data_IF_433972884903
#
_entry.id   IF_433972884903
#
_cell.length_a   1.000
_cell.length_b   1.000
_cell.length_c   1.000
_cell.angle_alpha   90.00
_cell.angle_beta   90.00
_cell.angle_gamma   90.00
#
_symmetry.space_group_name_H-M   'P 1'
#
loop_
_entity.id
_entity.type
_entity.pdbx_description
1 polymer ?
#
# COMPACT_ATOMS: atom_id res chain seq x y z
N UNK A 1 -23.66 -10.61 74.14
CA UNK A 1 -23.44 -10.26 73.32
C UNK A 1 -23.00 -8.88 74.06
N UNK A 2 -22.22 -8.97 74.69
CA UNK A 2 -20.62 -9.20 73.47
C UNK A 2 -20.44 -8.63 71.75
N UNK A 3 -18.92 -7.78 71.66
CA UNK A 3 -17.99 -6.91 72.06
C UNK A 3 -17.10 -6.58 71.36
N UNK A 4 -15.79 -5.60 71.56
CA UNK A 4 -15.20 -5.60 72.62
C UNK A 4 -14.88 -4.06 72.10
N UNK A 5 -13.77 -3.64 73.39
CA UNK A 5 -12.75 -2.48 72.70
C UNK A 5 -12.62 -0.93 72.47
N UNK A 6 -12.45 -0.16 73.51
CA UNK A 6 -10.86 0.34 73.63
C UNK A 6 -10.09 0.68 72.67
N UNK A 7 -9.45 1.88 71.92
CA UNK A 7 -9.56 2.92 72.94
C UNK A 7 -8.26 3.93 71.83
N UNK A 8 -7.90 4.81 73.21
CA UNK A 8 -6.77 6.03 72.57
C UNK A 8 -6.88 7.37 71.63
N UNK A 9 -7.30 8.36 71.99
CA UNK A 9 -7.17 9.67 72.21
C UNK A 9 -7.09 10.46 70.68
N UNK A 10 -7.59 11.28 70.17
CA UNK A 10 -6.99 12.57 68.77
C UNK A 10 -6.48 13.40 69.70
N UNK A 11 -5.19 13.44 70.44
CA UNK A 11 -4.80 14.48 70.66
C UNK A 11 -3.52 14.57 71.11
N UNK A 12 -2.30 15.05 70.93
CA UNK A 12 -1.05 15.17 70.38
C UNK A 12 -0.50 14.32 69.55
N UNK A 13 -0.03 14.99 68.36
CA UNK A 13 1.87 15.12 68.76
C UNK A 13 1.90 16.15 67.91
N UNK A 14 1.51 16.67 66.20
CA UNK A 14 2.19 17.47 65.59
C UNK A 14 1.92 18.96 65.79
N UNK A 15 2.35 19.34 66.83
CA UNK A 15 2.16 21.21 67.75
C UNK A 15 3.54 21.25 67.82
N UNK A 16 5.00 20.33 67.84
CA UNK A 16 6.39 20.45 68.03
C UNK A 16 7.12 20.49 67.04
N UNK A 17 7.40 21.51 66.13
CA UNK A 17 8.39 21.02 65.42
C UNK A 17 8.57 22.52 65.04
N UNK A 18 8.56 23.92 65.55
CA UNK A 18 9.04 25.08 65.35
C UNK A 18 9.35 25.95 66.39
N UNK A 19 10.26 25.16 66.96
CA UNK A 19 11.08 25.67 68.10
C UNK A 19 12.59 24.75 68.96
N UNK A 20 13.59 25.36 68.77
CA UNK A 20 14.58 25.22 69.44
C UNK A 20 15.56 23.76 68.83
N UNK A 21 16.60 24.38 68.31
CA UNK A 21 17.93 23.98 68.05
C UNK A 21 18.78 24.41 66.89
N UNK A 22 19.90 25.58 67.13
CA UNK A 22 20.98 25.15 68.20
C UNK A 22 21.86 26.75 68.21
N UNK A 23 21.55 27.56 69.11
CA UNK A 23 23.12 28.60 69.47
C UNK A 23 24.31 27.76 69.66
N UNK A 24 24.91 26.81 68.42
CA UNK A 24 26.61 26.56 68.55
C UNK A 24 27.69 27.20 68.34
N UNK A 25 28.06 28.17 69.42
CA UNK A 25 29.06 29.31 69.87
C UNK A 25 30.34 27.77 70.39
N UNK A 26 30.53 27.81 69.03
CA UNK A 26 31.91 26.86 69.22
C UNK A 26 31.62 25.41 67.95
N UNK A 27 32.16 25.47 66.78
CA UNK A 27 32.67 24.47 65.95
C UNK A 27 31.76 23.44 65.08
N UNK A 28 31.86 23.96 63.68
CA UNK A 28 30.71 23.13 63.06
C UNK A 28 30.60 23.60 62.00
N UNK A 29 30.52 22.79 60.64
CA UNK A 29 30.28 23.91 59.47
C UNK A 29 28.27 24.01 59.20
N UNK A 30 27.61 24.54 59.40
CA UNK A 30 25.81 24.92 59.21
C UNK A 30 25.52 23.38 58.63
N UNK A 31 24.82 22.40 58.88
CA UNK A 31 24.20 21.46 58.36
C UNK A 31 22.92 22.40 57.77
N UNK A 32 22.92 22.92 56.60
CA UNK A 32 21.97 22.93 55.19
C UNK A 32 21.16 21.83 55.45
N UNK A 33 20.04 22.11 55.20
CA UNK A 33 18.82 20.94 54.82
C UNK A 33 18.43 21.30 53.47
N UNK A 34 19.29 20.79 52.66
CA UNK A 34 18.54 20.60 51.22
C UNK A 34 17.75 19.68 50.59
N UNK A 35 16.27 19.74 50.56
CA UNK A 35 15.57 19.36 50.07
C UNK A 35 15.06 19.19 48.30
N UNK A 36 16.34 18.65 47.70
CA UNK A 36 15.98 18.37 46.51
C UNK A 36 15.37 17.10 45.82
N UNK A 37 14.89 16.71 45.62
CA UNK A 37 14.06 15.59 44.44
C UNK A 37 14.00 15.64 42.94
N UNK A 38 14.82 15.06 42.55
CA UNK A 38 14.84 15.51 41.39
C UNK A 38 15.04 13.74 39.95
N UNK A 39 13.78 13.92 39.78
CA UNK A 39 14.14 12.35 38.71
C UNK A 39 14.51 13.09 37.08
N UNK A 40 15.51 12.75 36.36
CA UNK A 40 15.89 12.70 35.31
C UNK A 40 15.73 11.32 34.52
N UNK A 41 14.92 11.75 32.98
CA UNK A 41 14.90 10.75 32.07
C UNK A 41 16.19 11.03 31.42
N UNK A 42 17.18 10.19 31.13
CA UNK A 42 18.13 10.73 30.36
C UNK A 42 18.30 9.37 29.07
N UNK A 43 18.98 9.96 28.76
CA UNK A 43 19.25 8.97 27.00
C UNK A 43 17.50 8.42 26.24
N UNK A 44 16.50 9.35 26.85
CA UNK A 44 15.75 9.46 25.89
C UNK A 44 15.59 9.38 24.35
N UNK A 45 15.58 8.54 23.48
CA UNK A 45 15.47 8.85 21.76
C UNK A 45 13.96 8.67 21.64
N UNK A 46 13.17 9.60 21.17
CA UNK A 46 12.54 9.25 19.50
C UNK A 46 12.88 9.14 18.13
N UNK A 47 12.58 8.01 17.84
CA UNK A 47 12.56 7.99 16.09
C UNK A 47 11.29 7.64 15.83
N UNK A 48 11.26 8.11 14.39
CA UNK A 48 10.07 8.13 13.51
C UNK A 48 9.80 6.44 12.98
N UNK A 49 8.65 6.09 12.68
CA UNK A 49 8.54 4.92 12.24
C UNK A 49 8.77 5.26 10.57
N UNK A 50 9.20 3.88 10.46
CA UNK A 50 9.96 3.43 9.11
C UNK A 50 7.91 2.94 7.81
N UNK A 51 7.83 2.80 6.79
CA UNK A 51 7.11 2.52 6.35
C UNK A 51 7.27 2.59 4.43
N UNK A 52 7.66 1.07 3.95
CA UNK A 52 7.87 0.72 2.70
C UNK A 52 6.93 -0.01 2.23
N UNK A 53 6.81 0.07 0.72
CA UNK A 53 6.22 -1.00 -0.32
C UNK A 53 7.19 -1.96 -0.56
N UNK A 54 7.05 -3.15 -0.52
CA UNK A 54 8.21 -4.19 -1.89
C UNK A 54 6.94 -4.46 -2.44
N UNK A 55 6.82 -5.11 -4.08
CA UNK A 55 6.74 -5.81 -4.96
C UNK A 55 7.19 -6.71 -5.17
N UNK A 56 6.94 -8.08 -5.70
CA UNK A 56 7.68 -9.25 -6.72
C UNK A 56 6.77 -9.41 -7.06
N UNK A 57 7.40 -9.34 -8.86
CA UNK A 57 6.86 -10.19 -9.86
C UNK A 57 6.95 -11.47 -10.22
N UNK A 58 6.02 -12.24 -10.57
CA UNK A 58 6.12 -13.51 -10.74
C UNK A 58 5.53 -13.96 -12.05
N UNK A 59 5.81 -14.89 -12.64
CA UNK A 59 5.30 -15.55 -13.94
C UNK A 59 4.78 -16.90 -13.88
N UNK A 60 3.58 -17.52 -13.79
CA UNK A 60 3.14 -18.63 -13.28
C UNK A 60 2.53 -19.61 -14.49
N UNK A 61 2.32 -18.97 -15.68
CA UNK A 61 2.05 -19.78 -16.86
C UNK A 61 2.12 -19.10 -17.87
N UNK A 62 2.77 -19.24 -18.86
CA UNK A 62 2.61 -19.52 -20.53
C UNK A 62 2.75 -20.63 -21.05
N UNK A 63 1.06 -20.58 -22.03
CA UNK A 63 0.88 -21.99 -23.04
C UNK A 63 0.70 -20.81 -24.04
N UNK A 64 1.09 -20.91 -25.43
CA UNK A 64 1.50 -21.25 -26.78
C UNK A 64 1.01 -21.98 -27.55
N UNK A 65 0.47 -23.40 -27.34
CA UNK A 65 0.48 -24.72 -27.86
C UNK A 65 1.63 -25.39 -28.10
N UNK A 66 2.29 -25.13 -27.71
CA UNK A 66 4.15 -25.55 -27.80
C UNK A 66 4.93 -24.84 -29.24
N UNK A 67 4.28 -23.59 -29.67
CA UNK A 67 4.70 -23.52 -30.85
C UNK A 67 5.42 -22.20 -30.20
N UNK A 68 4.83 -20.83 -29.79
CA UNK A 68 5.60 -19.81 -29.42
C UNK A 68 6.55 -19.58 -28.60
N UNK A 69 7.56 -18.23 -28.91
CA UNK A 69 8.49 -18.01 -28.43
C UNK A 69 8.52 -17.68 -26.77
N UNK A 70 7.30 -17.01 -26.18
CA UNK A 70 7.51 -16.57 -24.55
C UNK A 70 7.53 -17.51 -24.25
N UNK A 71 6.40 -18.79 -24.08
CA UNK A 71 6.27 -20.35 -23.76
C UNK A 71 7.89 -21.41 -23.90
N UNK A 72 8.66 -20.93 -25.03
CA UNK A 72 9.70 -21.67 -24.88
C UNK A 72 10.74 -20.89 -24.70
N UNK A 73 10.57 -19.84 -23.68
CA UNK A 73 11.72 -18.90 -22.91
C UNK A 73 10.88 -19.15 -21.40
N UNK A 74 9.98 -18.99 -21.41
CA UNK A 74 9.32 -19.65 -19.97
C UNK A 74 10.06 -21.24 -19.80
N UNK A 75 9.82 -22.38 -20.62
CA UNK A 75 10.53 -23.44 -20.17
C UNK A 75 11.89 -23.56 -20.13
N UNK A 76 12.45 -22.74 -20.62
CA UNK A 76 14.12 -22.93 -20.64
C UNK A 76 14.16 -22.50 -19.27
N UNK A 77 13.82 -21.06 -18.91
CA UNK A 77 13.90 -20.29 -17.58
C UNK A 77 13.30 -21.26 -16.73
N UNK A 78 11.99 -21.92 -16.39
CA UNK A 78 11.85 -22.92 -15.52
C UNK A 78 12.61 -24.42 -15.36
N UNK A 79 12.86 -24.66 -16.61
CA UNK A 79 13.75 -26.08 -16.40
C UNK A 79 15.48 -25.60 -15.69
N UNK A 80 15.84 -24.19 -15.83
CA UNK A 80 17.09 -23.80 -15.56
C UNK A 80 16.90 -23.74 -13.64
N UNK A 81 15.75 -23.11 -13.12
CA UNK A 81 15.18 -23.22 -11.94
C UNK A 81 15.11 -24.60 -11.04
N UNK A 82 14.16 -25.29 -11.96
CA UNK A 82 14.25 -26.59 -11.30
C UNK A 82 15.40 -27.47 -11.55
N UNK A 83 16.37 -27.10 -11.69
CA UNK A 83 17.72 -27.65 -12.36
C UNK A 83 18.19 -27.54 -10.41
N UNK A 84 17.95 -26.39 -10.06
CA UNK A 84 18.46 -25.75 -8.98
C UNK A 84 17.59 -26.12 -7.51
N UNK A 85 16.30 -25.88 -7.93
CA UNK A 85 15.35 -26.53 -6.72
C UNK A 85 13.93 -26.95 -7.62
N UNK A 86 13.88 -28.70 -7.38
CA UNK A 86 13.03 -29.68 -7.97
C UNK A 86 11.57 -28.47 -7.55
N UNK A 87 11.26 -27.60 -6.60
CA UNK A 87 9.95 -27.27 -5.89
C UNK A 87 9.35 -25.79 -6.83
N UNK A 88 10.64 -25.19 -7.83
CA UNK A 88 9.96 -23.61 -8.55
C UNK A 88 8.81 -24.19 -9.72
N UNK A 89 7.91 -23.70 -9.54
CA UNK A 89 6.68 -23.62 -10.12
C UNK A 89 6.13 -22.60 -10.94
N UNK A 90 6.97 -21.45 -10.74
CA UNK A 90 6.97 -20.06 -11.00
C UNK A 90 8.35 -19.29 -10.88
N UNK A 91 8.27 -18.34 -12.20
CA UNK A 91 9.88 -17.42 -12.29
C UNK A 91 9.62 -16.07 -11.99
N UNK A 92 10.40 -15.17 -11.70
CA UNK A 92 10.41 -14.01 -11.12
C UNK A 92 10.27 -13.35 -12.54
N UNK A 93 9.91 -12.09 -12.73
CA UNK A 93 10.49 -11.13 -13.03
C UNK A 93 10.62 -10.72 -14.88
N UNK A 94 9.45 -11.57 -16.10
CA UNK A 94 9.29 -11.00 -17.21
C UNK A 94 7.71 -10.73 -17.56
N UNK A 95 7.18 -9.67 -17.72
CA UNK A 95 6.18 -8.99 -18.39
C UNK A 95 6.49 -8.98 -20.04
N UNK A 96 7.13 -9.70 -20.82
CA UNK A 96 6.94 -9.43 -22.38
C UNK A 96 6.26 -10.43 -23.28
N UNK A 97 5.06 -10.18 -24.31
CA UNK A 97 4.67 -10.96 -24.47
C UNK A 97 4.79 -10.92 -26.24
N UNK A 98 5.80 -11.39 -27.12
CA UNK A 98 6.30 -11.06 -28.31
C UNK A 98 5.41 -11.90 -29.21
N UNK A 99 4.60 -12.27 -28.85
CA UNK A 99 4.29 -13.17 -30.15
C UNK A 99 2.18 -13.51 -29.87
N UNK A 100 1.65 -13.09 -29.15
CA UNK A 100 0.25 -13.58 -28.76
C UNK A 100 -0.29 -13.83 -30.14
N UNK A 101 -0.92 -14.90 -29.85
CA UNK A 101 -1.93 -15.41 -31.18
C UNK A 101 -3.16 -16.42 -30.45
N UNK A 102 -4.56 -15.90 -31.69
CA UNK A 102 -5.45 -16.90 -30.80
C UNK A 102 -5.40 -17.95 -30.14
N UNK A 103 -5.82 -18.47 -29.06
CA UNK A 103 -5.27 -19.68 -28.86
C UNK A 103 -4.28 -19.66 -27.55
N UNK A 104 -3.57 -18.46 -27.25
CA UNK A 104 -2.65 -18.75 -26.26
C UNK A 104 -2.81 -17.91 -24.97
N UNK A 105 -2.84 -18.45 -23.61
CA UNK A 105 -2.65 -17.73 -22.53
C UNK A 105 -1.50 -17.45 -21.28
N UNK A 106 -1.58 -16.84 -20.72
CA UNK A 106 -0.71 -16.18 -19.65
C UNK A 106 -1.45 -16.07 -18.52
N UNK A 107 -0.31 -15.89 -17.42
CA UNK A 107 -0.86 -16.03 -15.64
C UNK A 107 0.69 -15.69 -14.67
N UNK A 108 0.34 -13.92 -14.65
CA UNK A 108 1.18 -13.03 -14.03
C UNK A 108 0.61 -12.68 -13.12
N UNK A 109 1.52 -12.72 -11.67
CA UNK A 109 1.12 -12.12 -10.21
C UNK A 109 2.16 -11.46 -9.74
N UNK A 110 1.89 -10.61 -8.94
CA UNK A 110 2.57 -9.33 -7.97
C UNK A 110 1.87 -10.05 -6.20
N UNK A 111 3.18 -10.41 -5.96
CA UNK A 111 3.45 -10.60 -4.16
C UNK A 111 3.51 -8.88 -3.58
N UNK A 112 2.42 -8.36 -2.91
CA UNK A 112 2.81 -7.02 -2.15
C UNK A 112 2.63 -7.30 -0.53
N UNK A 113 3.94 -6.66 -0.33
CA UNK A 113 4.23 -6.72 1.18
C UNK A 113 4.99 -5.00 1.21
N UNK A 114 3.79 -4.99 2.08
CA UNK A 114 3.86 -3.59 2.90
C UNK A 114 4.70 -3.38 4.18
N UNK A 115 5.61 -2.60 4.56
CA UNK A 115 6.75 -3.01 5.67
C UNK A 115 6.53 -1.84 7.01
N UNK A 116 7.23 -2.83 8.06
CA UNK A 116 6.71 -1.80 9.61
C UNK A 116 5.63 -1.77 10.09
N UNK A 117 4.87 -0.67 9.22
CA UNK A 117 3.28 -0.65 9.86
C UNK A 117 2.24 -0.65 8.46
N UNK A 118 0.88 -1.38 8.87
CA UNK A 118 0.03 -1.19 8.11
C UNK A 118 -0.38 0.05 7.50
N UNK A 119 -1.19 -0.67 5.90
CA UNK A 119 -1.12 0.50 4.86
C UNK A 119 -2.10 0.08 3.96
N UNK A 120 -2.83 0.84 3.04
CA UNK A 120 -3.69 0.71 2.43
C UNK A 120 -2.59 0.70 1.11
N UNK A 121 -3.39 0.00 0.40
CA UNK A 121 -2.52 -0.68 -1.64
C UNK A 121 -3.18 -0.29 -2.20
N UNK A 122 -3.31 0.50 -3.18
CA UNK A 122 -3.91 0.68 -4.41
C UNK A 122 -2.83 0.31 -5.70
N UNK A 123 -3.46 -0.33 -6.83
CA UNK A 123 -3.24 -0.68 -7.92
C UNK A 123 -3.73 -0.29 -9.14
N UNK A 124 -3.33 0.72 -10.12
CA UNK A 124 -3.88 0.85 -11.36
C UNK A 124 -2.86 0.68 -12.59
N UNK A 125 -3.57 0.76 -13.91
CA UNK A 125 -2.99 0.18 -15.09
C UNK A 125 -3.29 1.35 -15.95
N UNK A 126 -2.15 1.81 -16.77
CA UNK A 126 -2.70 2.59 -17.88
C UNK A 126 -1.90 1.71 -19.03
N UNK A 127 -2.30 1.94 -20.04
CA UNK A 127 -2.63 1.21 -21.55
C UNK A 127 -2.58 2.54 -22.69
N UNK A 128 -1.32 2.13 -23.44
CA UNK A 128 -1.49 2.19 -24.49
C UNK A 128 -1.64 1.14 -25.51
N UNK A 129 -2.15 1.36 -26.93
CA UNK A 129 -2.16 0.41 -27.57
C UNK A 129 -2.56 0.60 -29.39
N UNK A 130 -2.17 -0.12 -29.99
CA UNK A 130 -2.27 0.15 -31.73
C UNK A 130 -3.08 -0.99 -32.63
N UNK A 131 -3.88 -1.38 -33.89
CA UNK A 131 -4.31 -1.47 -34.59
C UNK A 131 -3.08 -2.19 -35.70
N UNK A 132 -2.99 -3.89 -36.15
CA UNK A 132 -1.73 -3.90 -36.87
C UNK A 132 -2.14 -3.50 -38.16
N UNK A 133 -1.40 -3.89 -39.29
CA UNK A 133 -1.69 -3.59 -40.68
C UNK A 133 -2.14 -4.68 -41.59
N UNK A 134 -2.27 -4.41 -42.51
CA UNK A 134 -2.38 -5.24 -43.41
C UNK A 134 -1.48 -6.78 -44.07
N UNK A 135 -0.42 -5.59 -44.34
CA UNK A 135 0.66 -6.25 -44.37
C UNK A 135 1.08 -6.34 -46.23
N UNK A 136 -0.02 -5.85 -47.09
CA UNK A 136 -0.50 -5.78 -48.05
C UNK A 136 -0.91 -6.97 -48.40
N UNK A 137 -1.87 -7.71 -48.37
CA UNK A 137 -2.25 -8.77 -48.03
C UNK A 137 -4.25 -8.67 -48.47
N UNK A 138 -5.00 -8.75 -49.22
CA UNK A 138 -6.15 -8.65 -50.38
C UNK A 138 -7.09 -9.50 -48.83
N UNK A 139 -6.60 -10.13 -48.28
CA UNK A 139 -7.17 -10.75 -47.08
C UNK A 139 -6.79 -11.01 -45.83
N UNK A 140 -5.94 -9.92 -45.31
CA UNK A 140 -5.79 -9.34 -43.35
C UNK A 140 -6.87 -8.76 -43.71
N UNK A 141 -7.56 -7.91 -42.77
CA UNK A 141 -8.04 -7.28 -41.91
C UNK A 141 -7.48 -7.92 -40.11
N UNK A 142 -7.18 -6.69 -40.31
CA UNK A 142 -6.23 -5.95 -39.22
C UNK A 142 -6.45 -4.86 -38.53
N UNK A 143 -7.68 -4.79 -38.11
CA UNK A 143 -8.12 -3.25 -37.51
C UNK A 143 -8.62 -3.50 -36.02
N UNK A 144 -8.73 -5.05 -35.79
CA UNK A 144 -8.46 -4.69 -34.19
C UNK A 144 -7.60 -4.65 -33.44
N UNK A 145 -8.23 -4.10 -32.08
CA UNK A 145 -7.43 -3.58 -31.31
C UNK A 145 -7.00 -4.95 -30.15
N UNK A 146 -5.92 -5.23 -29.17
CA UNK A 146 -5.52 -6.81 -28.93
C UNK A 146 -6.71 -6.52 -27.11
N UNK A 147 -6.60 -5.33 -26.80
CA UNK A 147 -7.62 -5.17 -25.52
C UNK A 147 -9.23 -5.59 -25.67
N UNK A 148 -9.16 -5.65 -26.98
CA UNK A 148 -10.69 -5.76 -27.27
C UNK A 148 -11.00 -7.41 -27.26
N UNK A 149 -9.96 -8.11 -27.25
CA UNK A 149 -10.37 -9.71 -27.28
C UNK A 149 -9.64 -10.27 -26.46
N UNK A 150 -8.57 -9.70 -25.88
CA UNK A 150 -7.79 -10.54 -25.06
C UNK A 150 -9.04 -10.92 -23.30
N UNK A 151 -9.71 -11.99 -23.07
CA UNK A 151 -10.14 -12.18 -21.98
C UNK A 151 -9.07 -11.91 -20.83
N UNK A 152 -9.52 -11.03 -19.66
CA UNK A 152 -8.74 -10.67 -18.48
C UNK A 152 -9.65 -11.26 -17.43
N UNK A 153 -8.89 -12.38 -16.69
CA UNK A 153 -9.53 -12.10 -15.38
C UNK A 153 -8.14 -12.22 -14.49
N UNK A 154 -9.19 -11.29 -13.21
CA UNK A 154 -8.09 -11.20 -12.09
C UNK A 154 -8.39 -11.91 -10.81
N UNK A 155 -7.70 -12.01 -9.80
CA UNK A 155 -7.81 -12.74 -8.56
C UNK A 155 -6.85 -11.98 -7.75
N UNK A 156 -7.19 -11.90 -6.39
CA UNK A 156 -6.72 -11.66 -5.19
C UNK A 156 -6.65 -12.66 -4.27
N UNK A 157 -5.28 -13.28 -3.85
CA UNK A 157 -5.40 -13.75 -2.69
C UNK A 157 -5.23 -12.67 -1.07
N UNK A 158 -5.71 -13.22 -0.16
CA UNK A 158 -5.57 -12.14 0.95
C UNK A 158 -4.76 -12.38 2.16
N UNK A 159 -4.67 -11.61 3.18
CA UNK A 159 -3.39 -11.96 3.99
C UNK A 159 -4.06 -12.99 5.28
N UNK A 160 -4.95 -13.73 5.01
CA UNK A 160 -5.56 -14.32 6.19
C UNK A 160 -5.31 -15.89 5.65
N UNK A 161 -4.41 -16.82 6.85
CA UNK A 161 -4.39 -17.93 6.64
C UNK A 161 -5.49 -18.52 5.90
N UNK A 162 -5.54 -19.01 4.33
CA UNK A 162 -5.92 -20.36 3.98
C UNK A 162 -6.90 -19.62 2.46
N UNK A 163 -6.12 -20.39 1.10
CA UNK A 163 -6.19 -20.09 -0.11
C UNK A 163 -7.80 -19.73 -0.73
N UNK A 164 -8.30 -18.39 -0.39
CA UNK A 164 -9.25 -17.91 -0.21
C UNK A 164 -9.18 -16.84 -1.47
N UNK A 165 -8.48 -17.12 -2.95
CA UNK A 165 -8.53 -16.12 -4.27
C UNK A 165 -9.80 -15.70 -4.23
N UNK A 166 -9.93 -14.61 -4.45
CA UNK A 166 -11.39 -13.69 -5.19
C UNK A 166 -11.30 -13.37 -6.50
N UNK A 167 -12.16 -13.41 -7.28
CA UNK A 167 -12.31 -12.80 -8.67
C UNK A 167 -12.60 -11.68 -8.36
N UNK A 168 -11.43 -10.54 -8.58
CA UNK A 168 -11.84 -9.02 -8.28
C UNK A 168 -12.32 -8.39 -9.61
N UNK A 169 -11.57 -8.79 -10.46
CA UNK A 169 -12.42 -8.39 -11.77
C UNK A 169 -12.13 -9.89 -13.08
N UNK A 170 -13.66 -9.57 -14.26
CA UNK A 170 -13.34 -10.79 -15.20
C UNK A 170 -14.22 -9.63 -16.14
N UNK A 171 -13.36 -10.01 -17.58
CA UNK A 171 -14.03 -9.40 -18.49
C UNK A 171 -12.95 -9.60 -20.35
N UNK A 172 -12.65 -8.60 -20.77
CA UNK A 172 -11.55 -8.30 -21.16
C UNK A 172 -10.65 -7.14 -21.19
N UNK A 173 -9.47 -7.00 -21.41
CA UNK A 173 -8.47 -6.40 -21.31
C UNK A 173 -8.45 -4.85 -21.24
N UNK A 174 -9.15 -4.53 -22.06
CA UNK A 174 -9.75 -3.30 -22.55
C UNK A 174 -10.50 -2.66 -21.26
N UNK A 175 -11.75 -3.32 -20.72
CA UNK A 175 -12.62 -3.17 -19.92
C UNK A 175 -11.96 -3.39 -18.49
N UNK A 176 -11.02 -4.64 -18.15
CA UNK A 176 -9.73 -3.53 -16.99
C UNK A 176 -9.15 -2.42 -17.34
N UNK A 177 -8.45 -2.01 -17.97
CA UNK A 177 -7.47 -0.53 -18.14
C UNK A 177 -9.02 0.14 -18.09
N UNK A 178 -10.30 0.06 -18.89
CA UNK A 178 -11.02 1.41 -18.43
C UNK A 178 -11.67 1.56 -17.00
N UNK A 179 -11.62 0.00 -16.30
CA UNK A 179 -12.02 -0.02 -14.91
C UNK A 179 -10.61 0.63 -13.85
N UNK A 180 -9.33 0.33 -14.48
CA UNK A 180 -8.45 0.82 -13.80
C UNK A 180 -7.85 2.02 -13.65
N UNK A 181 -7.61 2.85 -14.98
CA UNK A 181 -7.39 3.65 -14.84
C UNK A 181 -8.06 4.80 -13.77
N UNK A 182 -9.53 4.77 -13.96
CA UNK A 182 -9.58 5.88 -12.87
C UNK A 182 -10.07 5.32 -11.65
N UNK A 183 -9.23 5.51 -10.79
CA UNK A 183 -9.19 5.43 -9.11
C UNK A 183 -8.74 4.26 -8.92
N UNK A 184 -8.21 2.87 -9.67
CA UNK A 184 -7.69 1.96 -9.28
C UNK A 184 -8.48 0.69 -8.45
N UNK A 185 -7.83 -0.36 -8.26
CA UNK A 185 -7.68 -1.50 -7.42
C UNK A 185 -8.24 -1.04 -6.11
N UNK A 186 -8.56 -0.60 -5.30
CA UNK A 186 -8.17 -0.20 -4.11
C UNK A 186 -8.64 -1.50 -3.18
N UNK A 187 -7.86 -2.65 -2.61
CA UNK A 187 -8.14 -3.99 -2.46
C UNK A 187 -8.36 -3.90 -0.69
N UNK A 188 -9.36 -5.34 -0.60
CA UNK A 188 -10.08 -5.13 1.44
C UNK A 188 -9.91 -6.22 1.53
N UNK A 189 -9.31 -6.40 2.90
CA UNK A 189 -9.91 -7.85 3.35
C UNK A 189 -10.71 -8.35 4.01
N UNK A 190 -11.53 -9.37 4.14
CA UNK A 190 -12.69 -9.96 4.78
C UNK A 190 -11.78 -10.22 6.07
N UNK A 191 -11.95 -9.41 6.70
CA UNK A 191 -11.55 -9.67 8.18
C UNK A 191 -12.62 -10.86 9.32
N UNK A 192 -12.31 -11.49 10.11
CA UNK A 192 -13.76 -11.81 11.32
C UNK A 192 -13.58 -11.19 12.93
N UNK A 193 -14.56 -10.41 12.64
CA UNK A 193 -14.57 -9.77 14.50
C UNK A 193 -15.32 -10.52 15.13
N UNK A 194 -15.16 -10.47 16.38
CA UNK A 194 -16.12 -11.15 17.94
C UNK A 194 -16.81 -10.05 17.80
N UNK A 195 -18.31 -10.33 17.80
CA UNK A 195 -19.02 -9.05 18.15
C UNK A 195 -18.93 -9.47 19.92
N UNK A 196 -18.86 -7.91 20.43
CA UNK A 196 -18.58 -8.18 21.93
C UNK A 196 -19.96 -8.25 22.40
N UNK A 197 -21.38 -8.18 22.04
CA UNK A 197 -22.62 -8.29 22.35
C UNK A 197 -23.51 -9.82 22.16
N UNK A 198 -22.70 -10.33 21.06
CA UNK A 198 -23.83 -11.39 20.29
C UNK A 198 -22.49 -12.57 20.68
N UNK A 199 -21.54 -12.65 20.57
CA UNK A 199 -19.88 -14.06 21.05
C UNK A 199 -20.22 -14.52 19.86
N UNK A 200 -20.68 -13.77 18.47
CA UNK A 200 -20.55 -14.10 17.18
C UNK A 200 -19.58 -13.86 16.06
N UNK A 201 -18.92 -14.64 15.47
CA UNK A 201 -18.11 -14.33 14.68
C UNK A 201 -18.62 -13.68 13.36
N UNK A 202 -18.46 -11.94 13.40
CA UNK A 202 -19.05 -11.29 12.14
C UNK A 202 -17.69 -11.21 11.06
N UNK A 203 -17.92 -10.99 9.55
CA UNK A 203 -17.51 -10.67 8.18
C UNK A 203 -17.27 -9.15 8.34
N UNK A 204 -16.00 -9.18 8.45
CA UNK A 204 -15.95 -7.41 8.29
C UNK A 204 -14.69 -6.80 7.77
N UNK A 205 -14.83 -5.86 6.49
CA UNK A 205 -14.12 -5.43 5.81
C UNK A 205 -13.21 -4.81 5.97
N UNK A 206 -11.98 -4.44 6.04
CA UNK A 206 -10.70 -3.78 5.97
C UNK A 206 -9.65 -3.28 5.17
N UNK A 207 -9.68 -2.11 4.79
CA UNK A 207 -9.06 -1.99 3.99
C UNK A 207 -7.06 -1.86 4.29
N UNK A 208 -6.85 -2.10 5.40
CA UNK A 208 -5.71 -1.81 5.97
C UNK A 208 -5.05 -2.87 6.06
N UNK A 209 -3.78 -3.22 5.20
CA UNK A 209 -2.97 -4.53 5.60
C UNK A 209 -1.91 -4.52 6.22
N UNK A 210 -1.95 -5.52 7.05
CA UNK A 210 -0.69 -6.01 7.91
C UNK A 210 0.52 -6.09 7.09
N UNK A 211 1.67 -5.74 7.82
CA UNK A 211 2.59 -5.46 7.57
C UNK A 211 3.41 -6.74 7.34
N UNK A 212 4.38 -7.47 6.24
CA UNK A 212 4.85 -8.63 6.24
C UNK A 212 6.31 -8.50 6.65
N UNK A 213 6.59 -7.55 7.15
CA UNK A 213 7.94 -7.59 7.91
C UNK A 213 7.70 -6.20 8.94
N UNK A 214 8.48 -6.71 10.06
CA UNK A 214 9.00 -5.44 10.97
C UNK A 214 10.00 -5.30 11.89
N UNK A 215 10.73 -4.65 12.28
CA UNK A 215 12.05 -4.32 13.34
C UNK A 215 11.22 -4.31 14.52
N UNK A 216 9.96 -4.37 14.51
CA UNK A 216 9.47 -3.87 15.99
C UNK A 216 8.96 -5.42 16.60
N UNK A 217 9.91 -5.41 17.97
CA UNK A 217 9.53 -6.63 18.61
C UNK A 217 8.28 -6.65 19.05
N UNK A 218 7.15 -7.87 18.53
CA UNK A 218 5.63 -8.06 18.80
C UNK A 218 4.86 -7.28 18.40
N UNK A 219 5.54 -7.07 16.82
CA UNK A 219 4.08 -6.47 16.12
C UNK A 219 3.56 -7.53 15.63
N UNK A 220 2.18 -7.06 14.86
CA UNK A 220 1.82 -7.99 14.24
C UNK A 220 1.47 -7.76 13.29
N UNK A 221 1.93 -9.12 12.63
CA UNK A 221 2.27 -9.48 11.22
C UNK A 221 1.08 -9.74 10.22
N UNK A 222 1.48 -10.07 8.78
CA UNK A 222 0.31 -11.11 7.84
C UNK A 222 0.71 -11.99 8.10
N UNK A 223 0.13 -13.44 8.03
CA UNK A 223 0.15 -14.70 8.38
C UNK A 223 0.92 -15.06 6.51
N UNK A 224 0.43 -14.59 5.42
CA UNK A 224 0.71 -13.96 4.10
C UNK A 224 1.05 -13.09 3.38
N UNK A 225 1.45 -12.61 2.06
CA UNK A 225 1.23 -11.73 1.38
C UNK A 225 0.52 -11.29 0.43
N UNK A 226 -0.39 -10.28 0.21
CA UNK A 226 -1.23 -10.42 -0.81
C UNK A 226 -0.86 -10.74 -2.24
N UNK A 227 -1.11 -11.51 -2.77
CA UNK A 227 -0.76 -11.94 -4.29
C UNK A 227 -2.23 -11.72 -5.24
N UNK A 228 -1.65 -10.50 -5.91
CA UNK A 228 -2.78 -9.78 -7.21
C UNK A 228 -2.31 -10.93 -8.58
N UNK A 229 -2.93 -11.74 -9.06
CA UNK A 229 -2.83 -12.57 -10.48
C UNK A 229 -3.55 -12.11 -11.71
N UNK A 230 -3.33 -12.06 -12.69
CA UNK A 230 -3.99 -11.82 -13.90
C UNK A 230 -3.81 -12.69 -14.71
N UNK A 231 -4.68 -13.31 -15.79
CA UNK A 231 -4.57 -13.98 -16.05
C UNK A 231 -5.36 -13.75 -17.32
N UNK A 232 -4.58 -13.99 -18.23
CA UNK A 232 -4.87 -13.50 -19.73
C UNK A 232 -4.88 -14.62 -20.91
N UNK A 233 -6.07 -14.58 -21.82
CA UNK A 233 -6.20 -15.95 -22.76
C UNK A 233 -6.63 -15.26 -23.86
N UNK A 234 -6.84 -15.17 -24.99
CA UNK A 234 -6.98 -14.66 -25.92
C UNK A 234 -7.82 -15.84 -27.27
N UNK A 235 -8.97 -15.66 -27.15
CA UNK A 235 -9.84 -16.72 -27.47
C UNK A 235 -9.82 -17.27 -29.10
N UNK A 236 -9.33 -18.37 -29.29
CA UNK A 236 -9.38 -18.87 -30.87
C UNK A 236 -10.80 -19.43 -31.39
N UNK A 237 -10.52 -19.50 -32.89
CA UNK A 237 -11.38 -20.11 -33.22
C UNK A 237 -12.43 -20.92 -33.16
N UNK A 238 -11.95 -21.78 -32.52
CA UNK A 238 -11.97 -23.45 -32.13
C UNK A 238 -13.11 -23.18 -30.88
N UNK A 239 -12.92 -22.19 -30.41
CA UNK A 239 -13.25 -21.81 -28.69
C UNK A 239 -14.99 -21.07 -29.18
N UNK A 240 -15.54 -21.02 -30.24
CA UNK A 240 -16.86 -20.07 -30.51
C UNK A 240 -17.69 -21.28 -30.68
N UNK A 241 -18.81 -21.31 -29.60
CA UNK A 241 -20.08 -22.11 -29.15
C UNK A 241 -19.50 -22.93 -28.44
N UNK A 242 -18.38 -22.64 -27.56
CA UNK A 242 -18.18 -24.07 -26.32
C UNK A 242 -18.02 -22.86 -24.77
N UNK A 243 -17.80 -23.61 -23.85
CA UNK A 243 -17.87 -23.00 -22.78
C UNK A 243 -16.43 -23.24 -22.14
N UNK A 244 -15.79 -21.58 -22.49
CA UNK A 244 -13.54 -21.77 -22.09
C UNK A 244 -13.88 -21.39 -20.56
N UNK A 245 -12.83 -22.31 -19.68
CA UNK A 245 -12.83 -21.77 -18.22
C UNK A 245 -10.86 -20.90 -18.13
N UNK A 246 -11.21 -19.66 -17.78
CA UNK A 246 -10.15 -18.99 -17.50
C UNK A 246 -10.30 -18.50 -15.91
N UNK A 247 -8.96 -18.84 -15.52
CA UNK A 247 -9.01 -18.68 -13.69
C UNK A 247 -10.15 -19.29 -12.97
N UNK A 248 -10.65 -20.56 -12.99
CA UNK A 248 -12.09 -20.23 -12.58
C UNK A 248 -13.41 -19.44 -12.64
N UNK A 249 -13.26 -19.04 -13.89
CA UNK A 249 -14.14 -18.11 -14.41
C UNK A 249 -14.48 -18.88 -16.11
N UNK A 250 -15.76 -19.18 -16.25
CA UNK A 250 -16.51 -19.49 -17.32
C UNK A 250 -17.19 -18.58 -18.22
N UNK A 251 -16.36 -18.29 -19.37
CA UNK A 251 -16.76 -17.66 -20.28
C UNK A 251 -16.99 -18.14 -21.75
N UNK A 252 -18.49 -17.99 -21.94
CA UNK A 252 -19.51 -18.69 -23.50
C UNK A 252 -18.47 -18.07 -24.46
N UNK A 253 -17.57 -18.37 -24.99
CA UNK A 253 -17.05 -17.81 -26.46
C UNK A 253 -18.10 -17.63 -27.45
N UNK A 254 -18.42 -16.24 -28.55
CA UNK A 254 -19.15 -16.51 -29.36
C UNK A 254 -18.19 -15.83 -30.57
N UNK A 255 -18.14 -15.76 -31.84
CA UNK A 255 -18.14 -15.43 -33.15
C UNK A 255 -17.53 -13.73 -33.22
N UNK A 256 -17.81 -12.85 -31.91
CA UNK A 256 -17.33 -12.14 -31.95
C UNK A 256 -16.25 -11.19 -30.77
N UNK A 257 -15.98 -12.48 -30.01
CA UNK A 257 -14.95 -12.72 -29.28
C UNK A 257 -13.32 -13.37 -29.54
N UNK A 258 -13.67 -14.33 -30.39
CA UNK A 258 -12.50 -14.72 -31.56
C UNK A 258 -12.02 -13.56 -32.38
N UNK A 259 -10.64 -12.76 -32.62
CA UNK A 259 -10.88 -11.99 -33.72
C UNK A 259 -10.15 -12.71 -34.66
N UNK A 260 -9.52 -13.80 -35.02
CA UNK A 260 -8.74 -14.45 -35.31
C UNK A 260 -7.65 -13.53 -36.22
N UNK A 261 -7.94 -12.87 -37.64
CA UNK A 261 -6.62 -12.17 -38.20
C UNK A 261 -6.54 -10.66 -37.65
N UNK A 262 -7.51 -10.30 -36.84
CA UNK A 262 -8.27 -8.93 -36.39
C UNK A 262 -6.67 -8.04 -35.91
N UNK A 263 -6.70 -8.78 -34.88
CA UNK A 263 -5.69 -8.33 -33.85
C UNK A 263 -3.89 -9.10 -34.92
N UNK A 264 -4.30 -9.24 -36.34
CA UNK A 264 -2.27 -9.32 -36.70
C UNK A 264 -1.40 -8.23 -37.11
N UNK A 265 -0.99 -8.64 -35.39
CA UNK A 265 0.12 -7.22 -35.26
C UNK A 265 -0.27 -5.96 -34.61
N UNK A 266 -1.09 -6.21 -33.83
CA UNK A 266 -2.34 -5.18 -33.18
C UNK A 266 -0.72 -5.52 -32.05
N UNK A 267 -0.69 -4.44 -31.42
CA UNK A 267 0.38 -4.04 -29.94
C UNK A 267 -0.54 -3.57 -28.87
N UNK A 268 -0.28 -3.93 -27.41
CA UNK A 268 -0.81 -3.02 -26.40
C UNK A 268 0.79 -2.80 -25.53
N UNK A 269 0.52 -2.21 -24.68
CA UNK A 269 1.69 -1.71 -24.12
C UNK A 269 1.18 -1.04 -22.42
N UNK A 270 1.13 -1.77 -21.64
CA UNK A 270 0.89 -1.22 -20.42
C UNK A 270 1.44 -1.16 -18.86
N UNK A 271 1.71 0.38 -18.06
CA UNK A 271 2.34 -0.05 -16.74
C UNK A 271 1.45 -0.17 -15.48
N UNK A 272 1.35 -1.57 -14.93
CA UNK A 272 1.11 -1.60 -13.46
C UNK A 272 1.77 -0.63 -12.81
N UNK A 273 1.04 -0.29 -11.96
CA UNK A 273 1.22 0.83 -10.61
C UNK A 273 0.83 0.38 -9.84
N UNK A 274 1.66 0.76 -8.48
CA UNK A 274 1.56 -0.19 -7.31
C UNK A 274 1.57 1.66 -6.20
N UNK A 275 0.73 1.48 -5.37
CA UNK A 275 1.12 2.48 -4.34
C UNK A 275 0.10 1.90 -3.26
N UNK A 276 0.81 3.11 -1.71
CA UNK A 276 0.72 2.85 -0.68
C UNK A 276 0.80 3.98 0.57
N UNK A 277 -0.10 3.96 1.04
CA UNK A 277 -0.28 4.94 2.27
C UNK A 277 -0.93 4.76 3.66
N UNK A 278 0.10 4.91 4.62
CA UNK A 278 0.00 4.16 6.16
C UNK A 278 -1.55 4.81 6.55
N UNK A 279 -2.16 3.70 6.98
CA UNK A 279 -3.36 3.58 7.22
C UNK A 279 -3.36 4.92 8.67
N UNK A 280 -2.42 4.42 9.56
CA UNK A 280 -2.68 6.05 10.54
C UNK A 280 -2.99 7.04 10.65
N UNK A 281 -4.13 7.67 10.72
CA UNK A 281 -4.55 8.89 10.75
C UNK A 281 -5.09 9.84 9.06
N UNK A 282 -4.94 8.10 8.25
CA UNK A 282 -5.40 8.09 7.07
C UNK A 282 -6.52 7.75 6.61
N UNK A 283 -7.92 9.01 6.69
CA UNK A 283 -9.38 8.42 6.78
C UNK A 283 -10.09 8.47 5.46
N UNK A 284 -9.05 8.69 4.16
CA UNK A 284 -8.95 9.39 2.95
C UNK A 284 -7.81 8.49 2.07
N UNK A 285 -7.63 7.44 1.87
CA UNK A 285 -6.23 7.30 1.35
C UNK A 285 -6.40 7.04 -0.47
N UNK A 286 -5.13 7.67 -0.60
CA UNK A 286 -5.12 7.94 -2.31
C UNK A 286 -5.79 9.74 -2.35
N UNK A 287 -7.11 10.16 -1.77
CA UNK A 287 -7.43 10.99 -2.33
C UNK A 287 -6.50 12.18 -2.10
N UNK A 288 -5.80 12.59 -1.83
CA UNK A 288 -4.80 14.05 -1.39
C UNK A 288 -4.26 14.59 -1.84
N UNK A 289 -3.74 14.36 -3.36
CA UNK A 289 -3.53 15.22 -4.42
C UNK A 289 -4.67 16.18 -5.27
N UNK A 290 -5.21 17.11 -4.07
CA UNK A 290 -6.28 17.98 -4.31
C UNK A 290 -6.05 19.10 -3.43
N UNK A 291 -4.72 19.44 -3.24
CA UNK A 291 -4.45 20.36 -2.57
C UNK A 291 -4.18 21.74 -3.73
N UNK A 292 -5.62 22.42 -3.32
CA UNK A 292 -5.69 23.88 -3.76
C UNK A 292 -4.93 24.63 -4.52
N UNK A 293 -5.09 25.21 -5.80
CA UNK A 293 -4.54 25.85 -6.67
C UNK A 293 -4.92 27.32 -6.50
N UNK A 294 -5.23 27.37 -5.64
CA UNK A 294 -6.20 28.64 -5.24
C UNK A 294 -5.71 29.56 -3.55
N UNK A 295 -3.97 29.30 -3.22
CA UNK A 295 -3.33 29.68 -2.36
C UNK A 295 -3.59 31.37 -2.49
N UNK A 296 -4.48 31.88 -2.26
CA UNK A 296 -4.53 33.50 -2.02
C UNK A 296 -3.74 33.60 -0.93
N UNK A 297 -2.61 34.60 -1.10
CA UNK A 297 -1.61 35.18 -0.22
C UNK A 297 -2.28 36.06 0.35
N UNK A 298 -3.14 36.07 1.50
CA UNK A 298 -3.91 36.63 2.42
C UNK A 298 -2.51 37.53 3.45
N UNK A 299 -1.63 38.30 3.10
CA UNK A 299 -0.71 38.94 3.34
C UNK A 299 -0.49 39.26 5.30
N UNK A 300 -0.19 38.77 6.05
CA UNK A 300 -0.17 38.64 7.39
C UNK A 300 0.10 40.25 7.70
N UNK A 301 -0.57 41.20 7.46
CA UNK A 301 -0.49 42.59 7.85
C UNK A 301 -0.79 42.63 9.71
N UNK A 302 0.40 42.30 10.17
CA UNK A 302 0.43 42.71 11.81
C UNK A 302 1.31 44.26 11.48
N UNK A 303 0.12 44.95 12.11
CA UNK A 303 0.64 46.50 12.61
C UNK A 303 1.83 46.18 14.06
N UNK A 304 3.03 45.94 14.37
CA UNK A 304 3.37 46.61 15.63
C UNK A 304 3.68 47.95 15.83
N UNK A 305 2.91 48.35 16.17
CA UNK A 305 2.61 49.73 16.75
C UNK A 305 4.04 49.66 17.57
N UNK A 306 4.88 50.19 17.79
CA UNK A 306 5.53 50.20 19.18
C UNK A 306 6.68 51.86 19.17
N UNK A 307 5.55 52.47 19.39
CA UNK A 307 6.22 53.95 19.67
C UNK A 307 7.06 54.51 21.04
N UNK A 308 8.32 54.53 20.98
CA UNK A 308 9.22 55.71 22.12
C UNK A 308 10.65 55.68 21.30
N UNK A 309 10.67 57.18 21.91
CA UNK A 309 12.07 57.93 22.19
C UNK A 309 13.51 58.24 21.52
N UNK A 310 13.71 58.97 20.95
CA UNK A 310 14.71 60.00 20.95
C UNK A 310 16.14 60.05 21.17
N UNK A 311 17.36 60.17 20.33
CA UNK A 311 17.21 61.22 19.52
C UNK A 311 19.13 61.32 19.49
N UNK A 312 19.12 62.51 18.56
CA UNK A 312 20.44 62.80 18.11
C UNK A 312 21.45 62.29 17.28
N UNK A 313 22.19 62.68 16.30
CA UNK A 313 22.46 63.91 16.05
C UNK A 313 23.03 63.99 14.44
N UNK A 314 23.08 65.23 14.14
CA UNK A 314 23.81 66.11 13.08
C UNK A 314 24.61 65.33 11.85
N UNK A 315 24.96 65.94 10.71
CA UNK A 315 24.58 67.01 9.71
C UNK A 315 25.01 66.48 8.39
N UNK A 316 24.14 67.13 7.55
CA UNK A 316 24.74 68.24 6.63
C UNK A 316 25.20 67.38 5.09
N UNK A 317 24.53 67.83 3.85
CA UNK A 317 24.75 68.12 2.36
C UNK A 317 24.98 67.00 1.24
N UNK A 318 24.78 66.57 0.22
CA UNK A 318 24.86 67.74 -0.73
C UNK A 318 23.93 67.66 -2.21
N UNK A 319 23.43 68.38 -2.77
CA UNK A 319 22.61 68.61 -4.35
C UNK A 319 22.99 67.80 -5.29
N UNK A 320 21.90 67.12 -5.84
CA UNK A 320 21.04 67.15 -6.60
C UNK A 320 21.34 67.06 -8.47
N UNK A 321 20.91 66.91 -9.37
CA UNK A 321 20.05 66.11 -10.15
C UNK A 321 20.57 66.30 -11.52
N UNK A 322 20.38 65.48 -12.54
CA UNK A 322 19.59 65.93 -14.07
C UNK A 322 19.01 64.30 -14.67
#
# INVERSE_FOLDING_TARGET
MEDTNIGLSRRKVLVGLGAVGVASAGAGLGTTAFFSDEESFQDNTITAGQFELHVTQSTHMVDQDGIGPDEGRFDEMLAAAQAEDETVEVLDGFLDIEDAKPGDSYKYCWDICVKHNPGYVQITLDGDESTGNDNGVTHTDASGLLSEYMLAVVTIDDQQAGDSEEIVFQGTLGGLIDEWDEGGLVHALATTETDPETEEQVEVVEYCHLPCESDVEDAELAEDTVEVCVYLYLPSHADVGEDVEVDGTTFAVDASMSPGNLVQGASFSGDVHFAAEQCRHNDTPFENDVEDENGDDENDDHDDDDDHDDNDDELVDDITPE
#
